data_IF_146148857957
#
_entry.id   IF_146148857957
#
_cell.length_a   1.000
_cell.length_b   1.000
_cell.length_c   1.000
_cell.angle_alpha   90.00
_cell.angle_beta   90.00
_cell.angle_gamma   90.00
#
_symmetry.space_group_name_H-M   'P 1'
#
loop_
_entity.id
_entity.type
_entity.pdbx_description
1 polymer ?
#
# COMPACT_ATOMS: atom_id res chain seq x y z
N UNK A 1 7.74 -3.92 13.07
CA UNK A 1 8.18 -4.04 11.85
C UNK A 1 8.58 -2.50 11.44
N UNK A 2 9.12 -2.92 9.90
CA UNK A 2 8.99 -1.61 9.07
C UNK A 2 10.30 -0.37 9.53
N UNK A 3 10.82 -0.46 10.74
CA UNK A 3 11.73 -0.08 11.60
C UNK A 3 13.03 0.62 10.03
N UNK A 4 13.16 1.44 9.69
CA UNK A 4 14.30 1.94 8.54
C UNK A 4 16.16 1.33 9.20
N UNK A 5 16.64 0.84 8.95
CA UNK A 5 17.75 -0.09 9.55
C UNK A 5 18.78 0.23 8.17
N UNK A 6 20.25 0.60 8.99
CA UNK A 6 21.64 0.57 8.49
C UNK A 6 22.41 -1.23 8.67
N UNK A 7 22.43 -1.73 7.54
CA UNK A 7 22.86 -3.58 8.33
C UNK A 7 24.22 -3.28 7.44
N UNK A 8 25.13 -3.82 8.36
CA UNK A 8 26.38 -4.12 7.91
C UNK A 8 26.02 -5.95 7.51
N UNK A 9 26.08 -6.02 6.36
CA UNK A 9 26.15 -8.00 6.32
C UNK A 9 27.28 -8.65 5.63
N UNK A 10 27.74 -9.79 6.32
CA UNK A 10 28.99 -10.86 5.95
C UNK A 10 28.24 -11.93 4.51
N UNK A 11 28.23 -11.15 3.44
CA UNK A 11 27.38 -12.32 2.44
C UNK A 11 28.36 -13.54 2.40
N UNK A 12 27.08 -14.55 2.37
CA UNK A 12 27.58 -15.90 2.44
C UNK A 12 27.29 -16.40 0.50
N UNK A 13 28.48 -16.44 -0.02
CA UNK A 13 28.22 -16.82 -1.53
C UNK A 13 27.84 -18.52 -1.70
N UNK A 14 27.86 -19.24 -0.56
CA UNK A 14 27.25 -20.75 -0.44
C UNK A 14 26.13 -21.03 -0.60
N UNK A 15 25.09 -19.80 -0.72
CA UNK A 15 23.16 -19.90 -0.39
C UNK A 15 22.68 -20.51 1.04
N UNK A 16 23.68 -20.03 2.08
CA UNK A 16 23.49 -20.37 3.60
C UNK A 16 22.53 -18.80 3.81
N UNK A 17 22.27 -18.57 4.97
CA UNK A 17 22.00 -17.20 5.58
C UNK A 17 22.89 -16.58 5.78
N UNK A 18 22.82 -15.14 5.04
CA UNK A 18 23.82 -14.36 5.45
C UNK A 18 23.78 -13.52 7.06
N UNK A 19 24.82 -13.04 7.72
CA UNK A 19 24.82 -13.00 8.66
C UNK A 19 25.25 -11.62 9.12
N UNK A 20 24.23 -11.03 9.81
CA UNK A 20 24.20 -9.14 10.05
C UNK A 20 25.31 -8.80 11.15
N UNK A 21 26.17 -8.28 10.69
CA UNK A 21 27.43 -8.09 11.47
C UNK A 21 27.31 -6.67 12.33
N UNK A 22 26.79 -5.77 12.05
CA UNK A 22 26.31 -4.22 12.58
C UNK A 22 24.92 -3.78 12.01
N UNK A 23 24.35 -3.01 12.85
CA UNK A 23 23.04 -2.82 12.94
C UNK A 23 22.84 -1.43 13.55
N UNK A 24 22.58 -0.39 12.93
CA UNK A 24 22.05 1.20 13.00
C UNK A 24 20.68 1.58 12.86
N UNK A 25 19.82 2.57 13.74
CA UNK A 25 18.89 2.65 13.38
C UNK A 25 19.11 3.90 12.92
N UNK A 26 18.42 3.56 11.25
CA UNK A 26 18.41 4.93 10.40
C UNK A 26 17.81 5.99 10.90
N UNK A 27 16.22 5.91 11.03
CA UNK A 27 15.06 6.61 11.59
C UNK A 27 14.33 6.01 12.85
N UNK A 28 14.55 6.82 13.93
CA UNK A 28 13.68 6.43 14.97
C UNK A 28 12.21 6.91 14.66
N UNK A 29 11.12 6.45 14.85
CA UNK A 29 9.86 6.73 14.49
C UNK A 29 9.46 7.12 16.10
N UNK A 30 8.50 8.17 15.88
CA UNK A 30 8.06 8.68 16.93
C UNK A 30 6.55 7.97 17.51
N UNK A 31 5.81 8.35 16.33
CA UNK A 31 4.31 8.21 17.10
C UNK A 31 4.00 6.57 16.21
N UNK A 32 4.61 6.05 15.21
CA UNK A 32 4.41 4.92 15.14
C UNK A 32 3.70 3.64 15.95
N UNK A 33 4.93 4.38 16.83
CA UNK A 33 4.76 3.24 18.36
C UNK A 33 3.77 3.49 19.42
N UNK A 34 3.64 4.87 19.25
CA UNK A 34 2.44 4.88 20.54
C UNK A 34 1.00 5.65 19.81
N UNK A 35 0.82 5.93 18.49
CA UNK A 35 -0.55 5.92 17.90
C UNK A 35 -1.29 4.37 17.64
N UNK A 36 -2.08 4.00 17.77
CA UNK A 36 -2.57 2.49 17.78
C UNK A 36 -3.47 2.67 15.89
N UNK A 37 -3.73 3.28 15.35
CA UNK A 37 -4.28 3.49 13.98
C UNK A 37 -2.69 3.60 13.02
N UNK A 38 -1.65 4.26 14.00
CA UNK A 38 -0.36 4.42 12.79
C UNK A 38 0.12 2.92 12.84
N UNK A 39 0.54 2.54 14.53
CA UNK A 39 0.78 0.85 14.70
C UNK A 39 -0.13 -0.15 14.02
N UNK A 40 -1.49 -0.12 13.12
CA UNK A 40 -2.20 -0.83 12.73
C UNK A 40 -1.89 -0.57 11.22
N UNK A 41 -2.03 0.29 10.75
CA UNK A 41 -1.37 0.58 9.50
C UNK A 41 -0.45 0.23 8.83
N UNK A 42 1.15 0.50 10.29
CA UNK A 42 2.40 0.01 9.61
C UNK A 42 2.18 -1.66 9.61
N UNK A 43 0.97 -2.62 10.33
CA UNK A 43 1.51 -3.63 11.05
C UNK A 43 0.66 -4.58 9.48
N UNK A 44 -0.25 -3.96 9.07
CA UNK A 44 -0.86 -4.13 7.77
C UNK A 44 -0.31 -4.00 6.67
N UNK A 45 0.50 -2.90 6.43
CA UNK A 45 1.22 -2.72 5.02
C UNK A 45 2.46 -3.20 5.11
N UNK A 46 3.06 -3.69 6.44
CA UNK A 46 4.21 -4.97 6.69
C UNK A 46 4.18 -6.23 6.33
N UNK A 47 2.69 -6.65 6.06
CA UNK A 47 2.06 -7.70 5.90
C UNK A 47 2.24 -8.03 4.03
N UNK A 48 1.48 -6.86 3.47
CA UNK A 48 1.35 -6.11 2.15
C UNK A 48 2.41 -6.52 1.61
N UNK A 49 3.46 -5.84 1.85
CA UNK A 49 5.25 -5.69 1.35
C UNK A 49 5.53 -6.67 1.66
N UNK A 50 5.47 -7.98 2.59
CA UNK A 50 6.06 -8.97 2.12
C UNK A 50 5.26 -9.96 1.57
N UNK A 51 4.35 -10.13 1.61
CA UNK A 51 3.82 -10.83 0.61
C UNK A 51 3.68 -10.45 -1.30
N UNK A 52 3.64 -8.92 -1.49
CA UNK A 52 3.82 -8.44 -2.78
C UNK A 52 5.50 -8.44 -3.51
N UNK A 53 6.45 -8.10 -2.45
CA UNK A 53 7.65 -7.45 -2.93
C UNK A 53 8.33 -9.57 -2.80
N UNK A 54 8.75 -9.93 -4.02
CA UNK A 54 9.53 -11.22 -3.88
C UNK A 54 11.11 -11.24 -4.70
N UNK A 55 10.95 -10.48 -5.45
CA UNK A 55 12.16 -9.76 -6.19
C UNK A 55 13.57 -9.88 -4.89
N UNK A 56 14.35 -10.02 -5.07
CA UNK A 56 16.03 -9.96 -4.64
C UNK A 56 16.83 -8.88 -4.95
N UNK A 57 16.30 -8.34 -6.11
CA UNK A 57 16.93 -7.40 -6.64
C UNK A 57 17.03 -6.52 -6.40
N UNK A 58 17.85 -5.13 -6.35
CA UNK A 58 18.10 -4.40 -5.83
C UNK A 58 17.05 -2.76 -6.59
N UNK A 59 16.22 -2.61 -5.79
CA UNK A 59 15.24 -1.60 -6.26
C UNK A 59 15.05 -0.10 -5.65
N UNK A 60 16.21 0.60 -5.77
CA UNK A 60 16.43 1.79 -4.94
C UNK A 60 14.92 2.68 -5.41
N UNK A 61 14.57 2.71 -6.30
CA UNK A 61 13.11 3.81 -6.46
C UNK A 61 11.98 3.18 -5.31
N UNK A 62 11.63 1.93 -5.11
CA UNK A 62 10.92 1.15 -4.46
C UNK A 62 10.88 1.85 -2.60
N UNK A 63 12.83 1.50 -2.68
CA UNK A 63 12.85 1.83 -0.98
C UNK A 63 12.77 3.13 -1.24
N UNK A 64 13.21 3.89 -1.48
CA UNK A 64 12.83 5.43 -1.51
C UNK A 64 11.37 5.83 -1.24
N UNK A 65 10.52 5.41 -1.96
CA UNK A 65 8.70 5.60 -1.76
C UNK A 65 8.74 4.51 -0.28
N UNK A 66 8.85 3.20 0.38
CA UNK A 66 9.11 2.95 1.12
C UNK A 66 9.54 3.83 2.24
N UNK A 67 10.59 4.27 2.14
CA UNK A 67 11.52 4.79 3.04
C UNK A 67 10.76 6.59 3.38
N UNK A 68 10.49 7.27 2.57
CA UNK A 68 9.64 8.39 2.63
C UNK A 68 8.09 8.20 3.43
N UNK A 69 7.27 6.91 2.71
CA UNK A 69 6.06 6.90 2.80
C UNK A 69 6.12 6.32 4.08
N UNK A 70 6.63 5.56 4.78
CA UNK A 70 6.95 5.45 6.42
C UNK A 70 7.24 6.53 7.31
N UNK A 71 8.23 7.42 6.99
CA UNK A 71 8.34 8.78 7.40
C UNK A 71 7.26 9.31 7.40
N UNK A 72 6.63 9.58 6.49
CA UNK A 72 5.32 10.40 6.23
C UNK A 72 4.07 9.95 6.82
N UNK A 73 4.32 8.86 7.52
CA UNK A 73 3.07 7.93 7.84
C UNK A 73 3.10 8.53 9.60
N UNK A 74 4.87 8.34 10.49
CA UNK A 74 5.27 8.76 11.46
C UNK A 74 5.20 10.40 11.91
N UNK A 75 5.29 11.34 10.91
CA UNK A 75 5.45 12.88 10.97
C UNK A 75 3.71 13.33 11.41
N UNK A 76 2.93 12.50 10.69
CA UNK A 76 1.73 13.23 10.22
C UNK A 76 0.55 12.83 11.09
N UNK A 77 -0.60 13.61 11.67
CA UNK A 77 -1.27 13.45 12.18
C UNK A 77 -3.06 12.28 11.84
N UNK A 78 -3.33 13.17 10.52
CA UNK A 78 -4.57 12.60 9.36
C UNK A 78 -3.78 11.77 9.11
N UNK A 79 -4.50 10.11 9.26
CA UNK A 79 -3.10 8.72 8.70
C UNK A 79 -4.63 8.09 7.99
N UNK A 80 -5.90 8.40 7.94
CA UNK A 80 -7.14 7.55 8.08
C UNK A 80 -6.88 6.87 6.66
N UNK A 81 -6.37 7.84 5.42
CA UNK A 81 -6.39 7.08 4.18
C UNK A 81 -5.20 6.80 3.65
N UNK A 82 -4.23 6.92 4.76
CA UNK A 82 -2.85 6.59 4.18
C UNK A 82 -2.32 5.40 3.31
N UNK A 83 -2.83 4.37 4.19
CA UNK A 83 -3.29 2.87 3.41
C UNK A 83 -3.25 2.79 2.31
N UNK A 84 -4.48 3.65 1.79
CA UNK A 84 -5.13 3.51 0.70
C UNK A 84 -3.88 4.09 -0.78
N UNK A 85 -3.66 5.24 -0.27
CA UNK A 85 -2.57 5.49 -1.02
C UNK A 85 -1.52 5.30 -1.30
N UNK A 86 -0.82 4.52 -0.31
CA UNK A 86 0.09 3.52 -0.45
C UNK A 86 0.15 2.45 -1.05
N UNK A 87 -1.07 1.90 -1.01
CA UNK A 87 -1.39 0.71 -2.13
C UNK A 87 -1.50 0.54 -3.75
N UNK A 88 -2.30 1.99 -3.80
CA UNK A 88 -2.01 2.73 -5.13
C UNK A 88 -0.58 3.06 -5.76
N UNK A 89 0.02 3.82 -4.78
CA UNK A 89 1.26 4.16 -4.86
C UNK A 89 2.73 2.84 -5.51
N UNK A 90 2.33 1.98 -4.35
CA UNK A 90 3.06 0.57 -4.52
C UNK A 90 2.94 -0.09 -5.55
N UNK A 91 1.54 -0.38 -6.19
CA UNK A 91 1.48 -0.58 -7.54
C UNK A 91 1.91 -0.31 -9.05
N UNK A 92 2.44 0.77 -8.98
CA UNK A 92 3.16 1.78 -9.90
C UNK A 92 4.75 1.01 -9.53
N UNK A 93 5.28 0.35 -8.56
CA UNK A 93 6.89 -0.24 -8.65
C UNK A 93 6.15 -1.42 -9.14
N UNK A 94 5.29 -2.37 -8.56
CA UNK A 94 5.12 -3.77 -8.80
C UNK A 94 4.29 -3.76 -10.62
N UNK A 95 4.47 -2.90 -11.31
CA UNK A 95 4.17 -2.94 -12.93
C UNK A 95 2.23 -2.91 -12.98
N UNK A 96 1.76 -2.66 -11.98
CA UNK A 96 0.56 -2.85 -12.52
C UNK A 96 -0.42 -1.68 -11.79
N UNK A 97 0.30 -0.42 -12.03
CA UNK A 97 -0.68 0.95 -12.02
C UNK A 97 -2.25 1.12 -12.76
N UNK A 98 -3.21 1.36 -12.28
CA UNK A 98 -4.31 1.61 -12.86
C UNK A 98 -4.27 3.21 -13.47
N UNK A 99 -5.30 2.74 -14.95
CA UNK A 99 -5.19 4.25 -15.50
C UNK A 99 -5.72 5.29 -14.64
N UNK A 100 -5.01 6.62 -14.86
CA UNK A 100 -5.54 7.28 -14.26
C UNK A 100 -6.07 8.52 -15.09
N UNK A 101 -6.38 8.45 -16.29
CA UNK A 101 -7.29 8.96 -17.10
C UNK A 101 -8.39 9.29 -16.97
N UNK A 102 -9.01 9.88 -16.07
CA UNK A 102 -10.38 9.84 -15.38
C UNK A 102 -11.35 9.93 -16.45
N UNK A 103 -11.82 9.15 -17.38
CA UNK A 103 -12.83 8.83 -18.58
C UNK A 103 -14.36 8.82 -17.62
N UNK A 104 -15.05 9.46 -18.63
CA UNK A 104 -16.64 9.64 -18.50
C UNK A 104 -17.11 8.07 -18.20
N UNK A 105 -16.43 7.05 -18.63
CA UNK A 105 -16.87 5.30 -18.42
C UNK A 105 -16.94 5.00 -17.16
N UNK A 106 -17.90 4.02 -16.98
CA UNK A 106 -18.88 3.60 -15.79
C UNK A 106 -18.61 2.77 -15.13
N UNK A 107 -17.39 1.99 -15.78
CA UNK A 107 -16.60 0.79 -15.20
C UNK A 107 -15.20 1.18 -15.30
N UNK A 108 -14.62 0.24 -14.13
CA UNK A 108 -13.07 -0.07 -13.95
C UNK A 108 -12.82 -1.20 -13.83
N UNK A 109 -12.69 -1.90 -14.85
CA UNK A 109 -12.24 -3.48 -15.08
C UNK A 109 -10.59 -3.77 -14.15
N UNK A 110 -10.58 -4.03 -13.09
CA UNK A 110 -9.77 -4.55 -12.29
C UNK A 110 -9.06 -5.56 -12.82
N UNK A 111 -9.26 -6.29 -13.64
CA UNK A 111 -8.26 -7.04 -14.17
C UNK A 111 -7.62 -6.46 -15.37
N UNK A 112 -7.94 -5.48 -16.22
CA UNK A 112 -7.10 -4.82 -16.81
C UNK A 112 -6.47 -3.34 -16.42
N UNK A 113 -7.07 -3.03 -15.37
CA UNK A 113 -6.47 -1.89 -14.76
C UNK A 113 -7.05 -0.81 -15.50
N UNK A 114 -8.16 -0.87 -16.57
CA UNK A 114 -8.51 0.57 -17.21
C UNK A 114 -9.83 0.74 -17.31
N UNK A 115 -10.20 1.72 -17.55
CA UNK A 115 -11.79 2.61 -17.20
C UNK A 115 -12.73 1.73 -18.75
N UNK A 116 -13.59 1.26 -18.87
CA UNK A 116 -14.66 0.54 -19.58
C UNK A 116 -16.09 0.50 -19.68
N UNK A 117 -16.82 0.88 -20.98
CA UNK A 117 -18.16 1.15 -21.03
C UNK A 117 -18.96 -0.35 -20.66
N UNK A 118 -18.05 -1.41 -20.71
CA UNK A 118 -18.52 -2.52 -20.68
C UNK A 118 -18.40 -3.27 -19.30
N UNK A 119 -19.89 -3.78 -18.85
CA UNK A 119 -19.55 -4.79 -17.26
C UNK A 119 -18.81 -5.69 -17.53
N UNK A 120 -17.55 -6.13 -16.95
CA UNK A 120 -16.80 -7.21 -16.71
C UNK A 120 -17.31 -7.85 -15.38
N UNK A 121 -16.75 -9.35 -15.19
CA UNK A 121 -17.13 -9.80 -13.80
C UNK A 121 -16.08 -9.06 -12.65
N UNK A 122 -14.73 -8.55 -12.87
CA UNK A 122 -14.12 -7.73 -12.02
C UNK A 122 -14.51 -6.20 -12.16
N UNK A 123 -15.43 -5.91 -12.86
CA UNK A 123 -16.02 -4.24 -12.69
C UNK A 123 -16.01 -4.09 -11.23
N UNK A 124 -15.53 -2.94 -11.45
CA UNK A 124 -15.99 -1.35 -10.17
C UNK A 124 -16.87 -0.46 -10.79
N UNK A 125 -18.30 -0.36 -10.10
CA UNK A 125 -18.94 0.81 -10.43
C UNK A 125 -19.52 1.60 -9.69
N UNK A 126 -20.66 2.46 -9.96
CA UNK A 126 -21.56 3.27 -9.06
C UNK A 126 -20.80 3.64 -7.75
N UNK A 127 -21.20 4.07 -6.60
CA UNK A 127 -20.71 4.80 -5.87
C UNK A 127 -18.87 4.32 -5.78
N UNK A 128 -18.79 3.20 -5.85
CA UNK A 128 -17.67 2.80 -5.70
C UNK A 128 -16.61 3.08 -6.61
N UNK A 129 -16.60 3.19 -7.70
CA UNK A 129 -15.55 3.80 -8.75
C UNK A 129 -15.85 5.13 -8.30
N UNK A 130 -16.52 5.92 -7.90
CA UNK A 130 -16.67 7.41 -7.66
C UNK A 130 -15.53 7.88 -6.76
N UNK A 131 -15.50 6.97 -5.37
CA UNK A 131 -14.81 6.43 -4.19
C UNK A 131 -13.58 6.25 -4.88
N UNK A 132 -13.09 4.71 -5.49
CA UNK A 132 -11.94 4.48 -5.92
C UNK A 132 -11.13 5.92 -6.74
N UNK A 133 -11.77 6.71 -7.51
CA UNK A 133 -11.07 7.65 -8.87
C UNK A 133 -10.91 8.67 -7.34
N UNK A 134 -11.15 9.11 -6.53
CA UNK A 134 -10.70 10.23 -5.54
C UNK A 134 -9.55 10.00 -5.40
N UNK A 135 -8.72 8.82 -4.90
CA UNK A 135 -7.40 8.32 -4.91
C UNK A 135 -6.45 8.48 -6.30
N UNK A 136 -6.69 8.43 -7.84
CA UNK A 136 -6.18 8.30 -8.57
C UNK A 136 -5.55 9.72 -8.86
N UNK A 137 -3.90 9.77 -9.09
CA UNK A 137 -3.46 10.90 -9.71
C UNK A 137 -3.07 12.07 -8.29
N UNK A 138 -3.35 11.71 -7.29
CA UNK A 138 -3.14 12.38 -6.11
C UNK A 138 -1.55 11.71 -5.17
N UNK A 139 -1.06 12.59 -4.62
CA UNK A 139 -0.36 12.41 -4.08
C UNK A 139 -0.39 12.81 -2.07
N UNK A 140 0.42 12.16 -1.11
CA UNK A 140 0.65 12.55 0.03
C UNK A 140 0.01 13.49 0.38
N UNK A 141 0.73 15.40 -0.18
CA UNK A 141 0.07 16.14 0.38
C UNK A 141 -0.99 16.40 0.49
N UNK A 142 -2.06 16.16 -0.43
CA UNK A 142 -3.27 16.34 -0.63
C UNK A 142 -4.01 15.55 -0.04
N UNK A 143 -3.69 14.31 0.74
CA UNK A 143 -4.80 13.41 0.71
C UNK A 143 -5.28 13.70 1.79
N UNK A 144 -4.92 14.89 2.55
CA UNK A 144 -5.97 14.89 3.96
C UNK A 144 -7.37 16.09 3.40
N UNK A 145 -6.67 16.11 1.88
CA UNK A 145 -8.55 16.79 1.02
C UNK A 145 -9.33 16.15 0.96
N UNK A 146 -9.26 14.54 0.67
CA UNK A 146 -9.87 13.79 0.37
C UNK A 146 -11.06 12.90 1.39
N UNK A 147 -11.82 13.31 1.42
CA UNK A 147 -12.72 12.69 2.72
C UNK A 147 -13.42 11.38 2.98
N UNK A 148 -13.01 10.19 3.38
CA UNK A 148 -13.83 9.41 2.73
C UNK A 148 -14.79 8.95 4.31
N UNK A 149 -16.06 8.15 4.42
CA UNK A 149 -16.54 7.79 5.61
C UNK A 149 -15.97 6.67 5.42
N UNK A 150 -16.24 5.99 6.84
CA UNK A 150 -15.49 4.81 7.12
C UNK A 150 -15.67 3.66 5.83
N UNK A 151 -17.26 3.99 6.13
CA UNK A 151 -17.66 2.43 4.49
C UNK A 151 -17.22 3.06 3.30
N UNK A 152 -17.04 4.07 3.05
CA UNK A 152 -16.74 4.45 1.43
C UNK A 152 -14.35 3.90 1.91
N UNK A 153 -13.78 4.23 2.37
CA UNK A 153 -12.30 3.74 2.77
C UNK A 153 -12.36 1.83 3.01
N UNK A 154 -13.78 1.69 3.36
CA UNK A 154 -13.01 0.47 3.27
C UNK A 154 -13.28 -0.51 2.09
N UNK A 155 -14.56 0.51 1.60
CA UNK A 155 -15.12 -0.72 -0.03
C UNK A 155 -14.04 -0.44 -0.96
N UNK A 156 -12.92 1.15 -0.66
CA UNK A 156 -11.74 1.47 -1.73
C UNK A 156 -10.89 0.23 -1.38
N UNK A 157 -10.42 0.47 0.48
CA UNK A 157 -9.66 -1.21 0.44
C UNK A 157 -9.64 -2.39 -0.68
N UNK A 158 -10.97 -2.47 -0.21
CA UNK A 158 -11.65 -4.01 -0.77
C UNK A 158 -11.26 -4.32 -2.18
N UNK A 159 -11.47 -3.11 -2.70
CA UNK A 159 -10.71 -2.96 -4.22
C UNK A 159 -9.85 -2.80 -4.64
N UNK A 160 -8.74 -2.02 -3.79
CA UNK A 160 -7.44 -2.12 -3.96
C UNK A 160 -6.64 -3.01 -3.51
N UNK A 161 -7.24 -4.33 -2.55
CA UNK A 161 -6.38 -5.60 -2.02
C UNK A 161 -6.97 -6.35 -3.14
N UNK A 162 -8.56 -6.27 -3.91
CA UNK A 162 -8.59 -7.44 -5.09
C UNK A 162 -7.99 -7.18 -6.55
N UNK A 163 -7.31 -5.92 -6.24
CA UNK A 163 -7.05 -5.23 -7.42
C UNK A 163 -5.17 -6.30 -7.38
N UNK A 164 -4.51 -6.34 -5.99
CA UNK A 164 -3.40 -6.74 -5.75
C UNK A 164 -3.75 -8.31 -6.21
N UNK A 165 -4.61 -9.02 -5.85
CA UNK A 165 -5.33 -10.36 -5.62
C UNK A 165 -5.39 -10.90 -7.52
N UNK A 166 -5.26 -9.82 -8.34
CA UNK A 166 -5.72 -10.29 -9.66
C UNK A 166 -4.30 -9.87 -10.51
N UNK A 167 -3.35 -9.21 -9.63
CA UNK A 167 -2.07 -9.21 -10.49
C UNK A 167 -1.06 -9.68 -9.88
N UNK A 168 -1.01 -10.06 -8.93
CA UNK A 168 -0.22 -10.78 -7.85
C UNK A 168 -0.04 -12.25 -7.88
N UNK A 169 0.50 -13.13 -8.40
CA UNK A 169 0.81 -14.82 -8.53
C UNK A 169 0.71 -15.15 -6.89
N UNK A 170 -0.05 -15.83 -5.98
CA UNK A 170 -0.25 -16.01 -5.04
C UNK A 170 -0.18 -15.27 -3.70
N UNK A 171 -0.30 -13.72 -4.08
CA UNK A 171 -0.78 -13.06 -3.14
C UNK A 171 -1.95 -13.94 -2.37
N UNK A 172 -1.81 -13.41 -0.57
CA UNK A 172 -2.48 -13.75 0.02
C UNK A 172 -2.76 -12.74 0.69
N UNK A 173 -4.20 -12.64 1.47
CA UNK A 173 -4.76 -11.33 2.03
C UNK A 173 -4.01 -11.64 2.97
N UNK A 174 -3.74 -10.29 3.47
CA UNK A 174 -2.86 -9.92 4.54
C UNK A 174 -3.95 -10.34 6.12
N UNK A 175 -3.65 -10.94 6.92
CA UNK A 175 -4.12 -11.33 8.26
C UNK A 175 -4.50 -10.17 9.06
N UNK A 176 -3.98 -9.35 9.27
CA UNK A 176 -4.04 -7.94 9.96
C UNK A 176 -4.70 -6.98 9.00
N UNK A 177 -6.04 -7.65 8.04
CA UNK A 177 -6.74 -6.86 7.56
C UNK A 177 -7.63 -6.63 8.14
N UNK A 178 -8.29 -7.32 8.72
CA UNK A 178 -9.49 -7.83 9.80
C UNK A 178 -9.43 -6.64 10.93
N UNK A 179 -7.95 -6.10 11.42
CA UNK A 179 -7.59 -5.92 12.56
C UNK A 179 -7.69 -4.37 12.25
N UNK A 180 -7.13 -3.75 10.88
CA UNK A 180 -7.14 -3.04 9.92
C UNK A 180 -8.47 -2.29 10.15
N UNK A 181 -9.77 -3.18 9.30
CA UNK A 181 -11.19 -2.68 9.48
C UNK A 181 -11.38 -2.42 10.77
N UNK A 182 -11.23 -3.23 11.68
CA UNK A 182 -11.92 -3.23 13.07
C UNK A 182 -11.32 -1.76 13.76
N UNK A 183 -9.98 -1.47 13.35
CA UNK A 183 -9.56 0.14 14.08
C UNK A 183 -10.09 1.30 13.50
N UNK A 184 -10.81 0.64 12.33
CA UNK A 184 -11.21 2.15 11.18
C UNK A 184 -12.28 2.34 11.25
N UNK A 185 -13.55 0.98 11.58
CA UNK A 185 -15.08 1.19 11.62
C UNK A 185 -15.39 1.79 12.64
#
# INVERSE_FOLDING_TARGET
PLMQLNLTVNHNNKGELNSIRDIEILHFYNSIYTDIKKQTIALFLAEIVYCAIREEEQNNTLYKYLETSFLWLDTHDNVSNFHLLFLLNLTKFLGFYPETDVSNKIYFDLLEGSFTNFNKVNSVTGNNLMQFKKLLGINFEVLHTIDFSATNRQAVLSILIQYFELHLEGFKKPKSLAILKSVFS
#
